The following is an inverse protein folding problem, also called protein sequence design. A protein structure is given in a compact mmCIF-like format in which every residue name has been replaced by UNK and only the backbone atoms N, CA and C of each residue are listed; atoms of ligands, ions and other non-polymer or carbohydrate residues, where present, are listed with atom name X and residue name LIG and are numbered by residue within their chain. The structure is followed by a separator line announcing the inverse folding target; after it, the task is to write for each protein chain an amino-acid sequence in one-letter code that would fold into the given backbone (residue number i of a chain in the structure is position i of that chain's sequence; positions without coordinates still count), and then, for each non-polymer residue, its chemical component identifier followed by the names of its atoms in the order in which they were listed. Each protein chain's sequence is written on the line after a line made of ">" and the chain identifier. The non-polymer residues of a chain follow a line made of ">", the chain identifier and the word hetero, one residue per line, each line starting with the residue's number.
data_IF_944955942215
#
_entry.id   IF_944955942215
#
_cell.length_a   1.000
_cell.length_b   1.000
_cell.length_c   1.000
_cell.angle_alpha   90.00
_cell.angle_beta   90.00
_cell.angle_gamma   90.00
#
_symmetry.space_group_name_H-M   'P 1'
#
loop_
_entity.id
_entity.type
_entity.pdbx_description
1 polymer ?
#
# COMPACT_ATOMS: atom_id res chain seq x y z
N UNK A 1 5.01 10.87 20.47
CA UNK A 1 4.45 11.87 19.81
C UNK A 1 4.61 11.69 18.45
N UNK A 2 5.82 11.06 17.80
CA UNK A 2 5.80 11.12 16.15
C UNK A 2 5.22 9.26 15.78
N UNK A 3 4.39 9.29 16.76
CA UNK A 3 4.11 7.90 16.17
C UNK A 3 2.64 7.87 16.45
N UNK A 4 2.00 9.11 16.60
CA UNK A 4 0.38 9.81 16.58
C UNK A 4 0.49 10.15 14.67
N UNK A 5 1.15 11.11 14.92
CA UNK A 5 1.27 11.90 13.89
C UNK A 5 1.89 10.75 12.49
N UNK A 6 2.40 9.94 12.31
CA UNK A 6 2.86 8.85 11.68
C UNK A 6 1.83 8.02 11.29
N UNK A 7 0.56 7.88 12.62
CA UNK A 7 -0.40 7.39 12.18
C UNK A 7 -1.65 7.74 11.34
N UNK A 8 -1.51 8.83 11.55
CA UNK A 8 -2.92 9.97 10.92
C UNK A 8 -2.40 10.40 9.49
N UNK A 9 -0.94 10.36 9.22
CA UNK A 9 -0.34 10.52 7.59
C UNK A 9 -0.44 9.00 6.76
N UNK A 10 -0.82 8.05 7.80
CA UNK A 10 -0.67 6.87 7.31
C UNK A 10 -1.65 6.05 6.04
N UNK A 11 -1.75 5.68 5.22
CA UNK A 11 -2.67 4.84 4.55
C UNK A 11 -2.90 3.59 4.35
N UNK A 12 -3.73 2.68 4.74
CA UNK A 12 -4.69 1.43 4.43
C UNK A 12 -4.97 1.20 3.70
N UNK A 13 -4.63 -0.23 3.13
CA UNK A 13 -5.82 -1.06 2.19
C UNK A 13 -5.64 -2.40 2.49
N UNK A 14 -6.64 -3.21 2.36
CA UNK A 14 -6.24 -4.56 2.21
C UNK A 14 -6.92 -4.78 0.64
N UNK A 15 -5.67 -6.05 0.22
CA UNK A 15 -5.54 -5.93 -0.98
C UNK A 15 -6.23 -7.60 -1.26
N UNK A 16 -7.20 -8.08 -2.18
CA UNK A 16 -8.25 -9.38 -2.12
C UNK A 16 -7.07 -10.43 -2.89
N UNK A 17 -5.85 -10.19 -2.49
CA UNK A 17 -4.66 -11.60 -2.43
C UNK A 17 -4.53 -12.43 -1.59
N UNK A 18 -3.43 -13.60 -1.57
CA UNK A 18 -3.48 -13.90 -0.66
C UNK A 18 -1.57 -13.29 -0.71
N UNK A 19 -1.20 -13.57 0.78
CA UNK A 19 0.44 -12.37 0.59
C UNK A 19 1.65 -13.08 0.02
N UNK A 20 1.30 -14.54 0.22
CA UNK A 20 2.71 -15.12 -0.69
C UNK A 20 2.52 -14.70 -2.28
N UNK A 21 1.39 -14.45 -2.81
CA UNK A 21 0.98 -14.29 -4.03
C UNK A 21 1.37 -12.86 -4.19
N UNK A 22 1.00 -11.89 -3.41
CA UNK A 22 1.07 -10.37 -3.24
C UNK A 22 2.98 -10.33 -3.45
N UNK A 23 3.05 -10.87 -2.69
CA UNK A 23 4.79 -10.67 -2.49
C UNK A 23 5.86 -10.89 -3.73
N UNK A 24 5.34 -12.80 -4.20
CA UNK A 24 5.40 -12.80 -5.50
C UNK A 24 5.11 -11.90 -6.82
N UNK A 25 4.31 -11.27 -6.97
CA UNK A 25 3.94 -10.42 -7.71
C UNK A 25 5.01 -8.99 -7.80
N UNK A 26 5.13 -8.49 -6.83
CA UNK A 26 5.61 -7.12 -6.42
C UNK A 26 6.80 -7.95 -6.53
N UNK A 27 7.66 -9.38 -5.93
CA UNK A 27 9.41 -9.21 -6.69
C UNK A 27 9.31 -9.22 -8.40
N UNK A 28 8.21 -9.91 -8.84
CA UNK A 28 8.41 -10.08 -10.33
C UNK A 28 8.69 -8.91 -10.62
N UNK A 29 7.52 -8.05 -10.49
CA UNK A 29 7.78 -6.76 -11.46
C UNK A 29 8.81 -5.84 -10.86
N UNK A 30 9.74 -6.10 -9.86
CA UNK A 30 11.23 -5.44 -9.52
C UNK A 30 11.80 -6.04 -10.92
N UNK A 31 12.10 -7.72 -11.06
CA UNK A 31 12.91 -7.94 -11.59
C UNK A 31 12.84 -7.85 -12.91
N UNK A 32 11.64 -7.07 -13.59
CA UNK A 32 11.69 -6.90 -15.06
C UNK A 32 11.57 -5.74 -15.24
N UNK A 33 11.68 -4.83 -14.40
CA UNK A 33 11.61 -3.03 -13.75
C UNK A 33 13.12 -3.02 -13.82
N UNK A 34 13.65 -1.72 -14.93
CA UNK A 34 14.79 -0.78 -14.71
C UNK A 34 15.02 -0.57 -13.44
N UNK A 35 16.25 -0.95 -12.55
CA UNK A 35 16.92 -0.50 -11.04
C UNK A 35 15.75 -0.88 -10.30
N UNK A 36 15.26 -2.02 -10.31
CA UNK A 36 14.67 -2.32 -9.45
C UNK A 36 13.05 -1.45 -9.27
N UNK A 37 12.70 -0.68 -10.10
CA UNK A 37 11.85 0.20 -10.24
C UNK A 37 10.55 0.04 -10.58
N UNK A 38 9.45 0.31 -9.84
CA UNK A 38 7.78 0.09 -10.31
C UNK A 38 7.40 1.51 -10.33
N UNK A 39 6.60 2.04 -11.60
CA UNK A 39 6.52 3.42 -11.62
C UNK A 39 5.06 3.23 -11.50
N UNK A 40 4.07 3.57 -10.59
CA UNK A 40 2.94 3.90 -10.73
C UNK A 40 2.37 5.07 -10.61
N UNK A 41 1.99 5.34 -12.05
CA UNK A 41 1.23 7.40 -12.16
C UNK A 41 2.67 8.12 -12.42
N UNK A 42 2.85 8.75 -11.38
CA UNK A 42 4.04 9.57 -11.08
C UNK A 42 4.49 9.49 -9.87
N UNK A 43 4.24 7.96 -9.01
CA UNK A 43 4.85 7.92 -7.72
C UNK A 43 5.75 6.57 -8.43
N UNK A 44 6.66 6.48 -7.25
CA UNK A 44 7.83 5.63 -7.78
C UNK A 44 7.90 4.50 -6.33
N UNK A 45 7.76 2.99 -6.61
CA UNK A 45 8.02 2.16 -5.90
C UNK A 45 9.54 1.80 -6.13
N UNK A 46 10.54 1.23 -5.06
CA UNK A 46 11.49 1.31 -5.27
C UNK A 46 12.05 -0.14 -4.52
N UNK A 47 12.99 -1.18 -5.04
CA UNK A 47 13.79 -2.17 -4.40
C UNK A 47 14.51 -1.69 -3.35
N UNK A 48 15.35 -3.19 -2.83
CA UNK A 48 14.69 -3.84 -3.10
C UNK A 48 13.50 -4.56 -1.80
N UNK A 49 12.93 -5.32 -2.12
CA UNK A 49 12.01 -5.75 -0.75
C UNK A 49 12.74 -6.52 0.51
N UNK A 50 12.90 -5.82 1.20
CA UNK A 50 13.36 -6.42 2.57
C UNK A 50 12.30 -6.96 3.82
N UNK A 51 12.82 -8.18 4.43
CA UNK A 51 11.77 -8.17 5.61
C UNK A 51 12.31 -7.53 6.70
N UNK A 52 11.25 -7.04 7.30
CA UNK A 52 11.83 -6.55 8.19
C UNK A 52 10.99 -7.98 9.60
N UNK A 53 12.38 -8.49 10.42
CA UNK A 53 12.48 -9.53 11.37
C UNK A 53 11.62 -8.97 12.93
N UNK A 54 12.01 -8.02 12.71
CA UNK A 54 11.27 -7.25 14.17
C UNK A 54 9.69 -7.02 14.29
N UNK A 55 9.39 -6.74 12.92
CA UNK A 55 7.94 -6.68 12.79
C UNK A 55 6.83 -7.62 11.99
N UNK A 56 8.03 -8.81 11.84
CA UNK A 56 7.34 -9.61 10.35
C UNK A 56 6.86 -9.37 9.21
N UNK A 57 7.06 -8.04 8.78
CA UNK A 57 6.59 -7.39 7.39
C UNK A 57 7.40 -7.26 6.46
N UNK A 58 7.18 -6.93 5.47
CA UNK A 58 7.76 -6.80 4.08
C UNK A 58 7.52 -5.05 3.65
N UNK A 59 9.03 -4.86 3.64
CA UNK A 59 8.85 -3.23 3.08
C UNK A 59 9.28 -2.67 1.67
N UNK A 60 9.51 -1.90 0.93
CA UNK A 60 10.01 -1.15 -0.02
C UNK A 60 9.67 0.03 0.18
N UNK A 61 10.84 0.89 -0.56
CA UNK A 61 10.55 2.43 0.01
C UNK A 61 9.91 2.83 -1.62
N UNK A 62 9.06 4.21 -1.53
CA UNK A 62 8.27 4.73 -1.77
C UNK A 62 8.56 6.03 -2.38
N UNK A 63 8.28 6.52 -3.43
CA UNK A 63 8.45 8.02 -4.03
C UNK A 63 7.11 8.43 -4.12
N UNK A 64 5.73 8.97 -3.51
CA UNK A 64 4.89 9.75 -3.20
C UNK A 64 5.14 10.81 -4.09
N UNK A 65 4.49 10.93 -5.31
CA UNK A 65 4.18 11.96 -6.36
C UNK A 65 3.03 13.06 -5.87
N UNK A 66 3.14 14.17 -5.45
CA UNK A 66 2.49 15.02 -4.72
C UNK A 66 1.81 16.44 -6.17
N UNK A 67 2.08 15.76 -7.09
CA UNK A 67 2.05 17.15 -8.42
C UNK A 67 3.26 17.73 -8.63
N UNK A 68 3.74 18.49 -9.56
CA UNK A 68 4.73 19.18 -10.38
C UNK A 68 5.68 19.83 -9.55
N UNK A 69 4.85 20.74 -8.96
CA UNK A 69 5.85 22.25 -8.37
C UNK A 69 6.05 21.26 -6.83
N UNK A 70 6.05 20.36 -6.50
CA UNK A 70 6.48 19.39 -4.80
C UNK A 70 7.24 18.28 -5.32
N UNK A 71 8.44 18.48 -4.25
CA UNK A 71 9.60 17.25 -4.17
C UNK A 71 8.39 15.81 -3.97
N UNK A 72 8.45 14.72 -4.25
CA UNK A 72 8.11 13.62 -3.50
C UNK A 72 8.98 13.46 -2.08
N UNK A 73 7.25 12.60 -1.45
CA UNK A 73 7.75 12.56 -0.35
C UNK A 73 8.22 10.95 0.09
N UNK A 74 9.00 10.92 1.01
CA UNK A 74 9.77 9.44 0.63
C UNK A 74 8.72 8.50 2.15
N UNK A 75 8.87 7.71 1.52
CA UNK A 75 7.34 6.58 2.59
C UNK A 75 8.22 5.15 2.51
N UNK A 76 7.40 4.66 2.88
CA UNK A 76 7.82 3.21 2.74
C UNK A 76 6.35 2.78 3.05
N UNK A 77 6.12 1.10 2.22
CA UNK A 77 5.23 0.27 1.96
C UNK A 77 5.56 -0.51 2.37
N UNK A 78 4.52 -0.78 3.70
CA UNK A 78 4.88 -2.56 4.49
C UNK A 78 3.61 -2.94 4.07
N UNK A 79 4.25 -4.06 4.00
CA UNK A 79 3.30 -5.73 3.23
C UNK A 79 3.04 -6.71 4.01
N UNK A 80 2.33 -6.97 4.65
CA UNK A 80 1.23 -7.90 5.53
C UNK A 80 0.31 -8.76 5.45
N UNK A 81 0.44 -10.46 5.87
CA UNK A 81 -0.70 -10.90 5.40
C UNK A 81 -1.77 -10.45 6.11
N UNK A 82 -3.02 -10.28 6.32
CA UNK A 82 -4.05 -9.95 6.90
C UNK A 82 -5.02 -11.15 6.93
N UNK A 83 -6.06 -10.80 7.66
CA UNK A 83 -7.09 -12.21 7.64
C UNK A 83 -8.19 -12.26 6.12
N UNK A 84 -8.46 -13.76 6.23
CA UNK A 84 -9.10 -14.47 5.37
C UNK A 84 -8.06 -14.55 3.96
N UNK A 85 -6.73 -14.83 4.04
CA UNK A 85 -6.16 -15.08 3.04
C UNK A 85 -5.88 -13.38 2.20
N UNK A 86 -5.63 -12.42 2.63
CA UNK A 86 -6.13 -11.23 2.18
C UNK A 86 -4.36 -10.87 2.73
N UNK A 87 -3.85 -9.44 2.05
CA UNK A 87 -2.80 -8.92 2.27
C UNK A 87 -3.18 -7.46 2.74
N UNK A 88 -2.26 -6.82 3.91
CA UNK A 88 -2.48 -5.62 3.54
C UNK A 88 -1.37 -4.61 3.85
N UNK A 89 -1.67 -3.79 3.19
CA UNK A 89 -0.85 -2.93 2.60
C UNK A 89 -1.05 -1.26 3.38
N UNK A 90 0.19 -1.09 4.16
CA UNK A 90 0.62 0.31 4.52
C UNK A 90 1.76 1.04 4.19
N UNK A 91 1.28 2.09 3.67
CA UNK A 91 1.79 3.58 2.91
C UNK A 91 2.41 4.52 4.21
N UNK A 92 3.68 4.34 4.93
CA UNK A 92 3.86 4.94 5.84
C UNK A 92 4.98 6.02 5.77
N UNK A 93 4.96 7.54 6.26
CA UNK A 93 5.90 8.38 5.84
C UNK A 93 7.34 8.53 6.51
N UNK A 94 8.28 8.43 5.79
CA UNK A 94 9.48 8.46 6.08
C UNK A 94 9.73 9.75 6.64
N UNK A 95 9.31 10.69 6.23
CA UNK A 95 10.03 12.03 6.69
C UNK A 95 8.75 13.37 7.39
N UNK A 96 9.16 14.43 7.45
CA UNK A 96 8.15 15.56 7.57
C UNK A 96 6.91 15.70 6.91
N UNK A 97 5.40 15.07 6.74
CA UNK A 97 5.13 15.80 5.71
C UNK A 97 3.89 16.98 6.38
N UNK A 98 3.47 17.61 5.78
CA UNK A 98 2.64 18.72 6.58
C UNK A 98 1.10 17.99 5.49
N UNK A 99 0.42 17.76 6.55
CA UNK A 99 -0.98 17.40 5.64
C UNK A 99 -1.95 18.20 5.05
N UNK A 100 -2.17 18.15 3.54
CA UNK A 100 -2.89 18.57 2.92
C UNK A 100 -3.79 17.48 1.65
N UNK A 101 -4.74 18.43 1.07
CA UNK A 101 -5.95 17.59 0.01
C UNK A 101 -4.87 17.02 -0.99
N UNK A 102 -3.46 17.75 -0.86
CA UNK A 102 -2.51 16.96 -2.28
C UNK A 102 -2.02 15.40 -1.51
N UNK A 103 -1.54 16.07 -0.50
CA UNK A 103 -1.01 14.33 -0.09
C UNK A 103 -1.63 13.49 0.14
N UNK A 104 -2.85 13.29 0.65
CA UNK A 104 -3.93 12.39 0.75
C UNK A 104 -4.79 11.88 -0.67
N UNK A 105 -4.98 12.71 -1.51
CA UNK A 105 -5.09 12.39 -2.84
C UNK A 105 -3.77 11.40 -3.27
N UNK A 106 -2.89 12.23 -3.08
CA UNK A 106 -1.72 11.08 -4.24
C UNK A 106 -1.39 9.82 -3.05
N UNK A 107 -1.81 9.47 -2.08
CA UNK A 107 -1.50 8.16 -1.38
C UNK A 107 -2.89 7.75 -1.47
N UNK A 108 -3.65 7.91 -1.87
CA UNK A 108 -4.51 7.06 -1.82
C UNK A 108 -4.74 6.70 -3.12
N UNK A 109 -4.37 7.53 -3.95
CA UNK A 109 -4.17 7.45 -6.05
C UNK A 109 -3.13 5.85 -5.63
N UNK A 110 -2.21 5.79 -5.25
CA UNK A 110 -1.00 4.73 -5.27
C UNK A 110 -1.31 3.84 -4.67
N UNK A 111 -1.94 3.72 -3.54
CA UNK A 111 -2.55 2.43 -3.36
C UNK A 111 -3.98 1.70 -3.80
N UNK A 112 -5.05 2.65 -4.28
CA UNK A 112 -5.52 2.47 -5.48
C UNK A 112 -5.23 1.67 -6.53
N UNK A 113 -4.23 1.99 -6.96
CA UNK A 113 -3.53 2.01 -8.40
C UNK A 113 -2.77 0.88 -7.94
N UNK A 114 -1.96 0.61 -6.96
CA UNK A 114 -1.34 -0.73 -6.65
C UNK A 114 -2.09 -1.88 -6.41
N UNK A 115 -3.53 -1.47 -5.66
CA UNK A 115 -4.56 -2.68 -5.50
C UNK A 115 -5.29 -3.32 -6.61
N UNK A 116 -5.49 -2.53 -7.63
CA UNK A 116 -5.63 -2.37 -9.15
C UNK A 116 -4.78 -3.39 -9.98
N UNK A 117 -3.73 -3.20 -9.92
CA UNK A 117 -2.50 -4.03 -10.75
C UNK A 117 -2.50 -5.04 -9.63
N UNK A 118 -2.65 -5.13 -9.12
CA UNK A 118 -2.72 -7.02 -8.05
C UNK A 118 -3.66 -7.87 -8.56
N UNK A 119 -2.93 -8.96 -9.38
CA UNK A 119 -4.00 -10.13 -9.64
C UNK A 119 -4.73 -9.72 -8.71
N UNK A 120 -6.12 -9.83 -8.72
CA UNK A 120 -7.35 -10.04 -8.08
C UNK A 120 -7.57 -11.39 -7.76
N UNK A 121 -7.22 -12.39 -7.24
CA UNK A 121 -8.02 -13.66 -7.67
C UNK A 121 -9.08 -13.19 -6.75
N UNK A 122 -10.09 -13.46 -7.62
CA UNK A 122 -11.41 -13.62 -7.35
C UNK A 122 -11.43 -14.50 -6.44
N UNK A 123 -11.93 -14.00 -5.01
CA UNK A 123 -12.03 -15.23 -3.97
C UNK A 123 -13.25 -15.31 -4.61
N UNK A 124 -13.42 -16.56 -4.95
CA UNK A 124 -14.61 -17.72 -5.36
C UNK A 124 -15.36 -17.56 -4.61
N UNK A 125 -15.57 -17.32 -2.97
CA UNK A 125 -15.37 -17.42 -2.09
C UNK A 125 -15.80 -16.00 -1.09
N UNK A 126 -16.67 -15.00 -1.53
CA UNK A 126 -16.88 -14.15 -0.19
C UNK A 126 -17.34 -14.81 0.79
N UNK A 127 -16.46 -14.65 1.51
CA UNK A 127 -16.40 -15.06 3.34
C UNK A 127 -17.07 -14.15 3.61
N UNK A 128 -18.08 -14.48 5.01
CA UNK A 128 -18.35 -13.62 5.81
C UNK A 128 -17.36 -12.79 6.89
N UNK A 129 -16.06 -13.42 6.81
CA UNK A 129 -15.23 -12.84 7.56
C UNK A 129 -14.30 -11.59 6.15
N UNK A 130 -14.40 -11.61 4.75
CA UNK A 130 -14.25 -10.29 4.15
C UNK A 130 -14.96 -9.70 4.31
N UNK A 131 -16.69 -9.92 4.72
CA UNK A 131 -17.30 -8.89 4.46
C UNK A 131 -17.33 -7.94 6.04
N UNK A 132 -16.94 -8.93 6.69
CA UNK A 132 -16.62 -7.96 8.21
C UNK A 132 -15.48 -7.21 8.29
N UNK A 133 -14.19 -7.44 7.34
CA UNK A 133 -13.20 -6.55 7.23
C UNK A 133 -13.38 -5.61 6.72
N UNK A 134 -13.71 -5.59 5.49
CA UNK A 134 -14.46 -4.99 4.43
C UNK A 134 -15.30 -3.74 5.39
N UNK A 135 -16.09 -4.11 5.79
CA UNK A 135 -17.22 -3.14 7.05
C UNK A 135 -16.40 -2.29 7.75
N UNK A 136 -15.22 -3.51 8.38
CA UNK A 136 -14.64 -2.65 9.23
C UNK A 136 -13.98 -1.25 8.54
N UNK A 137 -12.91 -1.88 7.77
CA UNK A 137 -12.20 -0.82 6.60
C UNK A 137 -12.98 0.24 6.44
N UNK A 138 -14.43 -0.11 5.57
CA UNK A 138 -15.46 1.15 5.11
C UNK A 138 -15.65 2.10 6.19
N UNK A 139 -15.08 1.36 7.39
CA UNK A 139 -16.17 2.89 8.76
C UNK A 139 -14.79 3.87 8.64
N UNK A 140 -13.81 3.80 8.41
CA UNK A 140 -12.68 4.29 8.47
C UNK A 140 -12.08 4.84 6.95
N UNK A 141 -11.96 4.00 6.18
CA UNK A 141 -12.09 4.58 4.40
C UNK A 141 -12.44 4.21 4.07
N UNK A 142 -13.30 5.60 3.42
CA UNK A 142 -14.45 5.50 2.46
C UNK A 142 -14.24 4.73 1.29
N UNK A 143 -13.01 5.23 0.46
CA UNK A 143 -12.29 4.23 -0.91
C UNK A 143 -12.42 3.22 -0.86
N UNK A 144 -12.84 2.30 0.24
CA UNK A 144 -12.96 0.93 0.28
C UNK A 144 -13.96 0.48 -0.33
N UNK A 145 -15.05 0.83 -0.03
CA UNK A 145 -16.46 0.54 -0.49
C UNK A 145 -16.85 0.76 -1.79
N UNK A 146 -15.99 1.31 -2.66
CA UNK A 146 -15.70 1.39 -4.28
C UNK A 146 -15.72 0.30 -4.98
N UNK A 147 -14.75 -0.31 -4.04
CA UNK A 147 -14.13 -1.77 -5.38
C UNK A 147 -15.19 -3.34 -5.17
#
# INVERSE_FOLDING_TARGET
>A
MTGQLADLLSFRRVASIPFDACLATLKSWQLTGHDDELRLGNSLLRGPIEHDHYFGTWRMEVRLARGRLRPPVRMRLEIAPWYAGTTALELIPCQRVRPSAAYFAAGDRLLDSLTRALPARVPVQQRPDQGYLRAAFSAGVPALSRS
#
